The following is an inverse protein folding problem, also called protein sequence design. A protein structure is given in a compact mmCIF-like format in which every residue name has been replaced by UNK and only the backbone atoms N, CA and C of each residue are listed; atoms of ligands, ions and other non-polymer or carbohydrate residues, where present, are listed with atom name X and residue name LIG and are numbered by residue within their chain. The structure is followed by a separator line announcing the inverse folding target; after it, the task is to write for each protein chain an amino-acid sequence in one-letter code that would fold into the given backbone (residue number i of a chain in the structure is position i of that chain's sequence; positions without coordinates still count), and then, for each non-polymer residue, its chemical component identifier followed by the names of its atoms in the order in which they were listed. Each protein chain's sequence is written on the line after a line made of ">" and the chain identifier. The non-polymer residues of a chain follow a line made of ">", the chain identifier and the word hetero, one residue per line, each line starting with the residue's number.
data_IF_213658934728
#
_entry.id   IF_213658934728
#
_cell.length_a   1.000
_cell.length_b   1.000
_cell.length_c   1.000
_cell.angle_alpha   90.00
_cell.angle_beta   90.00
_cell.angle_gamma   90.00
#
_symmetry.space_group_name_H-M   'P 1'
#
loop_
_entity.id
_entity.type
_entity.pdbx_description
1 polymer ?
#
# COMPACT_ATOMS: atom_id res chain seq x y z
N UNK A 1 29.89 -7.93 2.07
CA UNK A 1 28.57 -7.45 2.08
C UNK A 1 28.42 -7.33 0.58
N UNK A 2 27.39 -7.66 -0.15
CA UNK A 2 27.07 -8.15 -1.38
C UNK A 2 26.24 -6.64 -1.27
N UNK A 3 26.49 -5.58 -2.53
CA UNK A 3 25.89 -4.55 -3.04
C UNK A 3 25.51 -5.20 -4.47
N UNK A 4 23.79 -5.63 -3.77
CA UNK A 4 23.21 -5.83 -4.82
C UNK A 4 22.82 -4.54 -5.61
N UNK A 5 23.60 -4.35 -7.03
CA UNK A 5 23.39 -2.92 -7.65
C UNK A 5 22.28 -2.42 -8.38
N UNK A 6 21.39 -1.97 -6.88
CA UNK A 6 20.15 -1.62 -7.42
C UNK A 6 19.44 -1.01 -8.58
N UNK A 7 20.49 -0.41 -9.12
CA UNK A 7 20.30 0.28 -10.59
C UNK A 7 19.92 -1.47 -11.63
N UNK A 8 20.91 -2.18 -11.41
CA UNK A 8 20.84 -3.59 -12.23
C UNK A 8 19.19 -4.39 -12.01
N UNK A 9 18.66 -4.27 -10.60
CA UNK A 9 17.53 -5.17 -10.25
C UNK A 9 16.12 -4.11 -10.86
N UNK A 10 16.39 -2.50 -10.73
CA UNK A 10 15.25 -1.50 -10.94
C UNK A 10 15.13 -1.74 -12.69
N UNK A 11 16.32 -2.31 -13.58
CA UNK A 11 16.08 -2.10 -14.77
C UNK A 11 15.19 -3.88 -15.52
N UNK A 12 15.02 -4.65 -14.13
CA UNK A 12 14.12 -6.08 -14.41
C UNK A 12 12.87 -5.62 -14.19
N UNK A 13 12.23 -4.66 -13.03
CA UNK A 13 11.06 -4.24 -12.75
C UNK A 13 10.77 -4.04 -13.69
N UNK A 14 8.87 -4.80 -13.79
CA UNK A 14 8.64 -4.09 -14.80
C UNK A 14 7.82 -3.08 -14.89
N UNK A 15 7.99 -2.39 -16.31
CA UNK A 15 7.52 -0.55 -16.56
C UNK A 15 6.24 -0.53 -15.58
N UNK A 16 5.30 -0.86 -15.40
CA UNK A 16 4.09 -1.17 -14.84
C UNK A 16 4.28 -0.85 -12.88
N UNK A 17 5.38 -1.70 -12.54
CA UNK A 17 5.46 -1.57 -11.36
C UNK A 17 6.46 -0.60 -11.36
N UNK A 18 7.54 -0.18 -11.92
CA UNK A 18 8.49 0.91 -12.04
C UNK A 18 7.91 2.06 -11.26
N UNK A 19 7.02 2.23 -11.77
CA UNK A 19 6.56 4.01 -11.65
C UNK A 19 6.10 3.77 -10.22
N UNK A 20 5.50 2.74 -9.40
CA UNK A 20 4.91 2.62 -7.94
C UNK A 20 6.13 2.18 -7.03
N UNK A 21 7.20 1.88 -7.39
CA UNK A 21 8.50 1.82 -6.74
C UNK A 21 8.85 3.02 -5.93
N UNK A 22 8.38 2.83 -4.49
CA UNK A 22 8.67 4.04 -3.50
C UNK A 22 10.48 4.10 -3.64
N UNK A 23 10.57 5.58 -3.49
CA UNK A 23 11.98 5.92 -3.19
C UNK A 23 12.58 5.57 -2.17
N UNK A 24 11.81 5.12 -0.77
CA UNK A 24 12.23 4.48 0.39
C UNK A 24 11.23 3.77 1.08
N UNK A 25 11.99 2.35 1.31
CA UNK A 25 10.96 1.31 1.86
C UNK A 25 10.68 1.97 3.49
N UNK A 26 9.60 1.35 4.00
CA UNK A 26 9.76 1.78 5.45
C UNK A 26 9.32 0.25 5.96
N UNK A 27 9.48 -0.56 7.01
CA UNK A 27 9.24 -1.49 8.14
C UNK A 27 9.62 -1.79 9.41
N UNK A 28 9.36 -2.45 10.17
CA UNK A 28 9.70 -2.62 11.43
C UNK A 28 10.92 -3.25 11.89
N UNK A 29 11.99 -3.23 12.26
CA UNK A 29 13.10 -4.18 12.72
C UNK A 29 12.52 -4.79 13.69
N UNK A 30 13.60 -5.82 14.70
CA UNK A 30 13.47 -6.68 15.58
C UNK A 30 12.58 -6.05 16.96
N UNK A 31 13.25 -5.01 16.98
CA UNK A 31 13.27 -3.96 17.92
C UNK A 31 11.74 -3.24 18.31
N UNK A 32 10.70 -4.04 17.01
CA UNK A 32 9.21 -3.29 16.40
C UNK A 32 9.40 -1.31 16.20
N UNK A 33 10.56 -0.99 16.28
CA UNK A 33 10.85 0.42 15.72
C UNK A 33 10.90 0.28 14.20
N UNK A 34 10.22 1.38 13.95
CA UNK A 34 9.73 1.77 12.08
C UNK A 34 11.06 2.40 11.60
N UNK A 35 11.62 2.07 10.99
CA UNK A 35 12.64 2.52 10.07
C UNK A 35 12.66 2.60 8.64
N UNK A 36 13.00 3.46 8.01
CA UNK A 36 12.96 3.76 6.83
C UNK A 36 13.96 4.30 6.11
N UNK A 37 14.49 3.55 5.18
CA UNK A 37 15.99 3.83 4.27
C UNK A 37 15.63 3.85 2.81
N UNK A 38 16.45 4.43 2.37
CA UNK A 38 16.17 4.59 0.70
C UNK A 38 16.45 3.05 -0.17
N UNK A 39 15.20 2.82 -0.91
CA UNK A 39 15.16 1.74 -1.26
C UNK A 39 16.21 0.91 -1.88
N UNK A 40 17.33 1.58 -3.02
CA UNK A 40 18.37 1.84 -3.65
C UNK A 40 19.71 1.30 -2.52
N UNK A 41 19.63 1.38 -1.15
CA UNK A 41 20.27 0.77 -0.33
C UNK A 41 20.19 0.07 0.46
N UNK A 42 18.63 -0.51 0.33
CA UNK A 42 18.04 -1.47 1.09
C UNK A 42 18.79 -2.95 1.16
N UNK A 43 18.56 -3.89 1.93
CA UNK A 43 19.25 -5.15 1.48
C UNK A 43 18.06 -5.84 1.03
N UNK A 44 18.01 -7.35 1.12
CA UNK A 44 17.06 -8.20 0.78
C UNK A 44 16.29 -8.38 1.68
N UNK A 45 16.47 -8.68 3.09
CA UNK A 45 15.73 -8.80 3.92
C UNK A 45 14.72 -7.34 4.63
N UNK A 46 15.85 -6.64 4.17
CA UNK A 46 14.55 -5.09 4.43
C UNK A 46 13.67 -5.17 3.55
N UNK A 47 14.07 -5.24 2.74
CA UNK A 47 12.54 -5.70 1.26
C UNK A 47 11.63 -6.43 2.00
N UNK A 48 12.16 -7.84 2.34
CA UNK A 48 10.90 -8.25 2.26
C UNK A 48 10.17 -8.11 3.63
N UNK A 49 10.86 -7.96 4.65
CA UNK A 49 10.00 -6.92 5.99
C UNK A 49 8.78 -5.57 5.82
N UNK A 50 10.25 -4.90 4.46
CA UNK A 50 8.89 -3.81 4.06
C UNK A 50 7.58 -4.56 3.13
N UNK A 51 7.86 -5.62 2.50
CA UNK A 51 6.54 -6.26 1.96
C UNK A 51 5.89 -6.68 2.80
N UNK A 52 6.04 -7.33 3.98
CA UNK A 52 5.30 -7.92 4.79
C UNK A 52 4.57 -6.47 5.76
N UNK A 53 5.04 -5.14 6.11
CA UNK A 53 4.41 -4.13 6.33
C UNK A 53 3.48 -3.56 5.47
N UNK A 54 3.62 -3.77 4.06
CA UNK A 54 3.09 -3.19 3.06
C UNK A 54 1.58 -4.33 3.03
N UNK A 55 2.08 -5.29 3.14
CA UNK A 55 0.85 -6.48 3.17
C UNK A 55 -0.26 -6.24 4.30
N UNK A 56 0.53 -5.76 5.38
CA UNK A 56 -0.33 -6.01 6.79
C UNK A 56 -1.00 -4.93 6.41
N UNK A 57 -0.76 -3.51 5.87
CA UNK A 57 -1.19 -2.22 5.43
C UNK A 57 -2.33 -2.08 4.75
N UNK A 58 -2.30 -2.82 3.31
CA UNK A 58 -2.98 -3.05 2.48
C UNK A 58 -4.29 -4.01 3.00
N UNK A 59 -3.99 -5.06 4.06
CA UNK A 59 -5.06 -6.05 4.52
C UNK A 59 -5.90 -5.58 5.36
N UNK A 60 -5.35 -4.12 6.52
CA UNK A 60 -5.97 -3.29 7.15
C UNK A 60 -7.12 -2.01 6.23
N UNK A 61 -6.82 -1.75 5.54
CA UNK A 61 -7.52 -1.01 4.42
C UNK A 61 -8.29 -1.76 3.42
N UNK A 62 -7.89 -3.00 3.34
CA UNK A 62 -9.59 -3.60 2.43
C UNK A 62 -10.18 -4.28 3.83
N UNK A 63 -10.18 -4.39 4.87
CA UNK A 63 -11.15 -4.92 6.03
C UNK A 63 -11.84 -3.73 6.22
N UNK A 64 -11.01 -2.47 6.31
CA UNK A 64 -11.60 -1.14 6.54
C UNK A 64 -12.55 -1.17 5.18
N UNK A 65 -12.61 -1.05 3.97
CA UNK A 65 -13.25 -0.76 3.30
C UNK A 65 -14.30 -1.32 3.05
N UNK A 66 -14.26 -3.14 3.05
CA UNK A 66 -15.32 -4.30 3.32
C UNK A 66 -16.30 -3.76 4.64
N UNK A 67 -15.83 -2.88 5.43
CA UNK A 67 -17.00 -2.94 6.60
C UNK A 67 -17.58 -1.45 5.88
N UNK A 68 -17.12 -0.58 5.26
CA UNK A 68 -17.92 0.39 4.80
C UNK A 68 -18.95 0.17 3.65
N UNK A 69 -18.48 -0.88 2.89
CA UNK A 69 -19.12 -1.05 1.62
C UNK A 69 -20.42 -2.23 2.39
N UNK A 70 -20.18 -2.62 3.02
CA UNK A 70 -21.23 -3.48 4.24
C UNK A 70 -22.47 -2.94 4.73
N UNK A 71 -22.02 -1.99 5.24
CA UNK A 71 -22.66 -0.83 6.09
C UNK A 71 -24.04 -0.03 5.14
N UNK A 72 -22.85 0.71 4.07
CA UNK A 72 -23.21 1.06 3.19
C UNK A 72 -24.57 0.55 2.16
N UNK A 73 -24.25 -0.80 1.97
CA UNK A 73 -25.40 -1.86 1.07
C UNK A 73 -26.32 -2.12 2.35
N UNK A 74 -26.16 -2.45 3.61
CA UNK A 74 -27.49 -2.35 4.61
C UNK A 74 -28.62 -1.20 5.07
N UNK A 75 -27.37 0.04 4.72
CA UNK A 75 -28.50 1.24 5.12
C UNK A 75 -29.35 0.98 3.33
N UNK A 76 -28.93 1.18 2.23
CA UNK A 76 -29.69 1.41 1.19
C UNK A 76 -30.80 -0.22 1.49
N UNK A 77 -30.42 -1.26 1.46
CA UNK A 77 -31.54 -2.13 1.82
C UNK A 77 -32.38 -1.45 3.25
N UNK A 78 -32.27 -1.17 3.48
CA UNK A 78 -33.00 -0.50 4.98
C UNK A 78 -33.87 0.45 4.74
N UNK A 79 -33.64 1.63 3.35
CA UNK A 79 -34.23 2.40 2.73
C UNK A 79 -34.08 3.54 2.99
N UNK A 80 -32.50 3.69 3.66
CA UNK A 80 -31.70 5.07 3.60
C UNK A 80 -31.37 5.85 2.75
N UNK A 81 -31.66 7.10 2.40
CA UNK A 81 -31.35 7.89 1.15
C UNK A 81 -30.35 9.02 1.41
N UNK A 82 -29.48 8.80 0.65
CA UNK A 82 -27.86 10.14 1.37
C UNK A 82 -28.52 11.51 0.36
N UNK A 83 -28.22 12.67 0.68
CA UNK A 83 -28.70 13.79 -0.17
C UNK A 83 -27.80 14.14 -1.38
N UNK A 84 -26.36 13.22 -1.43
CA UNK A 84 -25.45 13.82 -2.67
C UNK A 84 -25.44 11.75 -3.62
N UNK A 85 -25.84 12.36 -4.70
CA UNK A 85 -25.10 10.53 -5.38
C UNK A 85 -23.50 10.66 -5.88
N UNK A 86 -22.82 8.96 -5.90
CA UNK A 86 -21.19 9.51 -5.78
C UNK A 86 -21.10 10.22 -7.28
N UNK A 87 -21.91 10.00 -8.15
CA UNK A 87 -21.80 10.28 -9.31
C UNK A 87 -21.89 12.32 -9.54
N UNK A 88 -22.29 13.10 -8.52
CA UNK A 88 -22.20 14.07 -8.19
C UNK A 88 -20.80 14.40 -7.83
N UNK A 89 -19.95 13.81 -7.40
CA UNK A 89 -18.97 14.29 -6.91
C UNK A 89 -17.87 14.24 -7.75
N UNK A 90 -17.59 15.16 -8.45
CA UNK A 90 -16.34 15.19 -9.15
C UNK A 90 -14.90 14.75 -8.54
N UNK A 91 -14.65 13.12 -8.61
CA UNK A 91 -13.27 12.69 -7.94
C UNK A 91 -12.62 13.11 -8.97
N UNK A 92 -11.38 13.54 -8.43
CA UNK A 92 -10.59 13.84 -9.10
C UNK A 92 -9.40 12.73 -9.26
N UNK A 93 -8.77 11.76 -10.23
CA UNK A 93 -8.15 10.81 -10.68
C UNK A 93 -7.07 11.52 -10.42
#
# INVERSE_FOLDING_TARGET
>A
MNTNNLSTLRKHITPFYGDHLPEQIRYRDRAGREVVIPTHTATLDELAFAIQMASEEQSLASRRRAALDELYLNARKSGAIGADRISDIGWKE
#
